data_IF_750540001516
#
_entry.id   IF_750540001516
#
_cell.length_a   1.000
_cell.length_b   1.000
_cell.length_c   1.000
_cell.angle_alpha   90.00
_cell.angle_beta   90.00
_cell.angle_gamma   90.00
#
_symmetry.space_group_name_H-M   'P 1'
#
loop_
_entity.id
_entity.type
_entity.pdbx_description
1 polymer ?
#
# COMPACT_ATOMS: atom_id res chain seq x y z
N UNK A 1 -3.32 1.90 19.43
CA UNK A 1 -3.16 1.53 18.22
C UNK A 1 -4.51 0.49 17.94
N UNK A 2 -5.17 0.25 16.72
CA UNK A 2 -6.54 0.12 16.52
C UNK A 2 -6.45 -1.03 15.33
N UNK A 3 -6.94 -1.83 15.25
CA UNK A 3 -7.32 -3.12 14.59
C UNK A 3 -8.55 -3.27 14.25
N UNK A 4 -8.91 -3.10 12.88
CA UNK A 4 -10.41 -2.59 12.05
C UNK A 4 -10.45 -3.61 11.41
N UNK A 5 -11.65 -4.49 10.62
CA UNK A 5 -12.21 -4.95 9.46
C UNK A 5 -12.17 -3.16 8.49
N UNK A 6 -12.04 -3.54 7.04
CA UNK A 6 -12.36 -2.37 6.48
C UNK A 6 -13.88 -1.58 6.38
N UNK A 7 -14.87 -2.51 6.65
CA UNK A 7 -16.02 -2.38 7.10
C UNK A 7 -16.67 -1.86 8.10
N UNK A 8 -15.96 -1.97 9.46
CA UNK A 8 -16.17 -1.67 10.56
C UNK A 8 -15.05 -0.17 10.69
N UNK A 9 -14.34 -0.23 9.58
CA UNK A 9 -13.35 1.33 9.64
C UNK A 9 -14.71 2.59 9.27
N UNK A 10 -15.36 2.12 8.19
CA UNK A 10 -16.25 3.16 7.85
C UNK A 10 -16.79 3.80 8.50
N UNK A 11 -17.03 5.64 8.64
CA UNK A 11 -17.17 6.84 9.01
C UNK A 11 -16.43 7.09 10.18
N UNK A 12 -15.23 6.09 9.78
CA UNK A 12 -13.62 6.53 10.57
C UNK A 12 -13.07 7.51 10.22
N UNK A 13 -11.71 8.17 10.36
CA UNK A 13 -10.65 8.47 10.00
C UNK A 13 -9.33 8.36 10.74
N UNK A 14 -8.25 8.28 10.22
CA UNK A 14 -6.99 8.03 10.90
C UNK A 14 -5.71 9.02 10.11
N UNK A 15 -4.82 9.46 10.91
CA UNK A 15 -3.89 10.10 9.92
C UNK A 15 -3.17 9.05 9.36
N UNK A 16 -2.77 8.20 9.43
CA UNK A 16 -2.38 6.91 9.21
C UNK A 16 -2.71 5.45 9.09
N UNK A 17 -3.04 5.16 8.14
CA UNK A 17 -3.91 3.69 7.48
C UNK A 17 -2.54 2.68 6.92
N UNK A 18 -2.86 1.38 7.88
CA UNK A 18 -1.85 0.27 7.17
C UNK A 18 -2.86 -0.83 6.48
N UNK A 19 -2.87 -1.07 5.61
CA UNK A 19 -4.13 -1.86 5.32
C UNK A 19 -2.55 -3.48 4.79
N UNK A 20 -3.87 -4.27 5.30
CA UNK A 20 -2.86 -5.40 5.54
C UNK A 20 -3.79 -6.62 4.64
N UNK A 21 -2.89 -7.48 4.44
CA UNK A 21 -3.44 -8.83 3.82
C UNK A 21 -3.91 -8.91 2.38
N UNK A 22 -3.31 -8.12 1.85
CA UNK A 22 -3.41 -7.55 -0.03
C UNK A 22 -3.04 -8.70 -0.68
N UNK A 23 -3.82 -9.71 -0.59
CA UNK A 23 -2.98 -10.68 -1.11
C UNK A 23 -4.46 -11.36 -1.98
N UNK A 24 -3.97 -12.75 -2.87
CA UNK A 24 -4.83 -12.84 -4.20
C UNK A 24 -5.55 -14.35 -3.53
N UNK A 25 -5.29 -14.69 -2.25
CA UNK A 25 -6.37 -15.83 -1.57
C UNK A 25 -7.51 -15.61 -1.79
N UNK A 26 -7.84 -17.20 -0.81
CA UNK A 26 -9.53 -16.93 0.10
C UNK A 26 -9.92 -16.10 0.95
N UNK A 27 -9.06 -15.46 1.87
CA UNK A 27 -9.51 -14.47 2.83
C UNK A 27 -8.43 -13.19 2.51
N UNK A 28 -8.08 -12.88 1.26
CA UNK A 28 -7.63 -11.79 1.05
C UNK A 28 -8.14 -11.02 0.68
N UNK A 29 -7.94 -9.45 -0.09
CA UNK A 29 -8.96 -8.64 -0.47
C UNK A 29 -8.20 -8.36 -2.02
N UNK A 30 -9.74 -8.41 -3.19
CA UNK A 30 -10.54 -9.08 -2.50
C UNK A 30 -11.21 -10.10 -1.59
N UNK A 31 -11.96 -9.99 -0.87
CA UNK A 31 -12.57 -11.54 -0.32
C UNK A 31 -13.07 -12.38 -1.71
N UNK A 32 -12.87 -14.06 -1.79
CA UNK A 32 -13.07 -14.20 -2.54
C UNK A 32 -14.54 -15.84 -2.03
N UNK A 33 -15.09 -15.42 -0.64
CA UNK A 33 -16.40 -16.20 0.23
C UNK A 33 -17.49 -15.35 -0.91
N UNK A 34 -18.01 -16.56 -1.68
CA UNK A 34 -18.91 -16.45 -2.05
C UNK A 34 -19.88 -16.18 -1.30
N UNK A 35 -20.92 -15.21 -1.45
CA UNK A 35 -22.30 -15.21 -0.82
C UNK A 35 -23.09 -16.30 -1.35
N UNK A 36 -24.16 -16.57 -0.23
CA UNK A 36 -25.52 -17.08 -0.61
C UNK A 36 -26.15 -16.73 -1.56
N UNK A 37 -26.69 -18.04 -2.37
CA UNK A 37 -27.21 -17.45 -3.83
C UNK A 37 -28.46 -17.28 -3.48
N UNK A 38 -29.29 -17.46 -2.20
CA UNK A 38 -30.60 -16.80 -1.53
C UNK A 38 -30.16 -14.88 -2.06
N UNK A 39 -29.33 -14.96 -1.17
CA UNK A 39 -28.76 -13.09 -1.34
C UNK A 39 -28.69 -13.09 -2.52
N UNK A 40 -28.12 -13.48 -3.62
CA UNK A 40 -27.89 -12.89 -4.68
C UNK A 40 -29.08 -12.38 -5.41
N UNK A 41 -30.20 -13.70 -5.05
CA UNK A 41 -31.69 -13.14 -5.70
C UNK A 41 -31.97 -12.01 -4.90
N UNK A 42 -31.78 -11.78 -3.69
CA UNK A 42 -32.42 -9.99 -2.92
C UNK A 42 -31.19 -8.68 -3.45
N UNK A 43 -30.38 -8.85 -4.41
CA UNK A 43 -29.51 -8.06 -4.42
C UNK A 43 -29.94 -7.75 -5.93
N UNK A 44 -30.29 -6.40 -6.33
CA UNK A 44 -30.19 -5.81 -7.47
C UNK A 44 -29.05 -6.17 -8.26
N UNK A 45 -29.08 -5.95 -9.65
CA UNK A 45 -27.85 -6.27 -10.64
C UNK A 45 -26.83 -5.66 -10.20
N UNK A 46 -25.56 -5.76 -9.49
CA UNK A 46 -24.90 -5.52 -8.68
C UNK A 46 -23.78 -4.81 -10.23
N UNK A 47 -23.08 -3.71 -10.13
CA UNK A 47 -22.16 -3.29 -11.42
C UNK A 47 -21.97 -4.55 -11.69
N UNK A 48 -22.10 -4.78 -13.23
CA UNK A 48 -20.92 -5.72 -14.09
C UNK A 48 -19.26 -5.61 -14.19
N UNK A 49 -18.73 -4.96 -13.12
CA UNK A 49 -17.41 -4.98 -13.16
C UNK A 49 -17.01 -5.88 -11.82
N UNK A 50 -15.55 -6.54 -11.92
CA UNK A 50 -15.47 -7.47 -11.37
C UNK A 50 -14.71 -6.89 -10.00
N UNK A 51 -15.51 -7.96 -8.76
CA UNK A 51 -15.52 -7.50 -7.55
C UNK A 51 -15.70 -5.90 -6.76
N UNK A 52 -16.63 -5.49 -7.50
CA UNK A 52 -16.93 -3.85 -7.61
C UNK A 52 -17.41 -3.57 -5.98
N UNK A 53 -18.07 -4.51 -4.91
CA UNK A 53 -18.07 -4.56 -3.81
C UNK A 53 -16.73 -4.01 -2.72
N UNK A 54 -16.12 -5.44 -3.48
CA UNK A 54 -14.68 -4.71 -2.09
C UNK A 54 -13.88 -4.12 -2.90
N UNK A 55 -13.87 -3.42 -4.20
CA UNK A 55 -13.24 -2.38 -4.86
C UNK A 55 -13.35 -1.05 -4.30
N UNK A 56 -14.93 -0.75 -4.15
CA UNK A 56 -15.27 0.41 -3.27
C UNK A 56 -15.03 0.19 -1.55
N UNK A 57 -15.34 -1.00 -1.14
CA UNK A 57 -14.09 -1.60 0.23
C UNK A 57 -12.86 -0.50 0.54
N UNK A 58 -11.97 -1.39 -0.71
CA UNK A 58 -10.74 -1.32 -0.62
C UNK A 58 -10.74 0.64 -0.95
N UNK A 59 -11.43 1.44 -1.71
CA UNK A 59 -11.23 2.57 -1.83
C UNK A 59 -11.34 3.04 -0.38
N UNK A 60 -12.18 2.94 0.08
CA UNK A 60 -12.63 2.97 1.42
C UNK A 60 -11.65 3.68 1.90
N UNK A 61 -11.44 2.20 2.38
CA UNK A 61 -9.98 1.96 3.50
C UNK A 61 -8.79 3.24 3.25
N UNK A 62 -8.77 2.69 1.46
CA UNK A 62 -7.51 4.12 0.99
C UNK A 62 -7.76 5.48 1.78
N UNK A 63 -8.87 5.66 1.20
CA UNK A 63 -9.93 7.21 1.67
C UNK A 63 -10.02 7.58 3.25
N UNK A 64 -9.57 6.52 4.10
CA UNK A 64 -10.16 7.04 4.93
C UNK A 64 -8.62 7.74 6.01
N UNK A 65 -7.44 7.68 5.07
CA UNK A 65 -6.31 8.16 6.06
C UNK A 65 -6.16 10.15 5.88
N UNK A 66 -5.78 10.67 6.31
CA UNK A 66 -5.33 11.86 6.39
C UNK A 66 -4.12 12.26 5.48
N UNK A 67 -3.35 11.43 5.84
CA UNK A 67 -1.94 11.79 5.84
C UNK A 67 -1.51 10.68 4.56
N UNK A 68 -1.66 9.45 4.84
CA UNK A 68 -0.37 8.35 4.23
C UNK A 68 -1.35 7.11 4.46
N UNK A 69 -1.96 6.51 3.36
CA UNK A 69 -1.61 5.18 3.16
C UNK A 69 -0.56 4.08 3.06
N UNK A 70 -0.39 2.93 3.77
CA UNK A 70 0.85 1.99 3.78
C UNK A 70 -0.38 0.69 3.34
N UNK A 71 0.07 -0.20 2.05
CA UNK A 71 -0.43 -1.59 1.50
C UNK A 71 0.55 -2.04 1.57
N UNK A 72 0.51 -3.11 2.41
CA UNK A 72 1.54 -4.32 2.78
C UNK A 72 0.77 -5.66 2.17
N UNK A 73 1.77 -5.84 1.21
CA UNK A 73 1.94 -6.35 0.09
C UNK A 73 2.90 -7.65 0.17
N UNK A 74 2.41 -9.17 -0.18
CA UNK A 74 3.48 -10.21 -0.29
C UNK A 74 4.17 -10.13 -1.91
N UNK A 75 5.72 -10.66 -1.81
CA UNK A 75 5.92 -10.09 -3.07
C UNK A 75 5.54 -11.37 -3.96
N UNK A 76 5.29 -12.79 -3.91
CA UNK A 76 5.18 -13.69 -4.88
C UNK A 76 3.15 -13.67 -4.86
N UNK A 77 2.50 -13.02 -4.05
CA UNK A 77 1.35 -13.26 -4.32
C UNK A 77 0.29 -11.91 -3.76
N UNK A 78 0.26 -11.11 -4.69
CA UNK A 78 0.06 -9.41 -4.79
C UNK A 78 -1.48 -10.31 -5.16
N UNK A 79 -2.71 -8.93 -4.48
CA UNK A 79 -4.00 -9.27 -4.96
C UNK A 79 -4.11 -8.56 -5.66
N UNK A 80 -5.03 -8.63 -7.30
CA UNK A 80 -5.33 -8.28 -8.45
C UNK A 80 -5.52 -6.39 -8.21
N UNK A 81 -6.08 -6.13 -7.02
CA UNK A 81 -6.06 -4.47 -6.90
C UNK A 81 -4.75 -3.96 -6.74
N UNK A 82 -3.41 -4.44 -5.73
CA UNK A 82 -2.52 -3.99 -5.99
C UNK A 82 -1.62 -4.07 -7.24
N UNK A 83 -1.83 -5.00 -8.35
CA UNK A 83 -1.03 -5.30 -9.25
C UNK A 83 -1.82 -4.24 -10.22
N UNK A 84 -2.87 -3.59 -10.11
CA UNK A 84 -3.39 -2.54 -11.38
C UNK A 84 -2.87 -1.48 -10.86
N UNK A 85 -2.88 -1.20 -9.46
CA UNK A 85 -1.75 0.03 -8.72
C UNK A 85 -0.72 0.08 -9.36
N UNK A 86 0.47 -0.91 -9.16
CA UNK A 86 1.25 -1.22 -9.85
C UNK A 86 1.67 -1.14 -11.77
N UNK A 87 0.37 -1.46 -12.43
CA UNK A 87 0.44 -1.70 -13.44
C UNK A 87 0.56 0.17 -14.23
N UNK A 88 -0.82 0.69 -13.45
CA UNK A 88 -0.98 2.04 -13.96
C UNK A 88 -0.33 3.02 -13.24
N UNK A 89 0.43 3.24 -11.69
CA UNK A 89 1.10 3.77 -11.12
C UNK A 89 2.24 3.67 -10.52
N UNK A 90 3.03 2.73 -11.14
CA UNK A 90 4.28 1.93 -10.40
C UNK A 90 5.36 3.46 -10.47
N UNK A 91 5.40 4.29 -10.74
CA UNK A 91 6.35 5.56 -11.03
C UNK A 91 6.48 6.80 -10.29
N UNK A 92 5.09 6.58 -9.80
CA UNK A 92 4.33 7.62 -8.89
C UNK A 92 4.73 6.54 -7.43
N UNK A 93 4.29 5.61 -7.10
CA UNK A 93 4.71 4.47 -5.53
C UNK A 93 5.82 4.35 -5.65
N UNK A 94 6.68 4.52 -7.19
CA UNK A 94 8.25 4.17 -6.31
C UNK A 94 8.98 5.79 -5.70
N UNK A 95 8.41 6.43 -6.70
CA UNK A 95 8.99 8.13 -6.35
C UNK A 95 8.97 8.89 -4.63
N UNK A 96 8.01 8.28 -4.04
CA UNK A 96 7.74 8.75 -2.67
C UNK A 96 8.34 7.75 -1.87
N UNK A 97 9.18 6.61 -2.27
CA UNK A 97 10.07 5.87 -1.16
C UNK A 97 11.56 6.48 -2.02
N UNK A 98 11.84 7.56 -2.64
CA UNK A 98 13.16 7.70 -2.94
C UNK A 98 13.04 9.22 -2.10
N UNK A 99 11.94 9.56 -1.63
CA UNK A 99 12.16 11.17 -0.65
C UNK A 99 12.43 11.03 0.31
N UNK A 100 13.35 12.54 0.67
CA UNK A 100 13.89 12.61 1.83
C UNK A 100 13.30 13.10 3.00
N UNK A 101 12.73 12.63 3.91
CA UNK A 101 11.95 12.91 4.85
C UNK A 101 12.61 14.56 5.71
N UNK A 102 13.65 15.16 5.56
CA UNK A 102 14.19 16.13 6.24
C UNK A 102 13.99 17.73 5.28
N UNK A 103 13.63 17.04 3.82
CA UNK A 103 14.10 18.54 3.07
C UNK A 103 13.44 17.86 1.88
N UNK A 104 12.44 17.08 1.87
CA UNK A 104 11.86 16.62 0.65
C UNK A 104 12.51 16.43 -1.13
N UNK A 105 13.55 16.39 -0.74
CA UNK A 105 15.26 16.01 -2.12
C UNK A 105 14.62 14.76 -2.15
N UNK A 106 15.15 14.37 -3.47
CA UNK A 106 15.73 12.93 -3.93
C UNK A 106 16.84 12.22 -2.99
N UNK A 107 16.48 10.92 -2.64
CA UNK A 107 17.84 9.98 -2.55
C UNK A 107 18.14 8.96 -3.04
N UNK A 108 19.29 8.91 -2.94
CA UNK A 108 19.69 8.06 -4.33
C UNK A 108 21.14 6.91 -3.14
N UNK A 109 20.74 5.73 -3.74
CA UNK A 109 21.56 4.47 -3.49
C UNK A 109 22.91 5.34 -3.73
N UNK A 110 24.28 5.20 -2.59
CA UNK A 110 25.49 5.54 -2.53
C UNK A 110 26.35 4.92 -1.94
N UNK A 111 27.55 4.42 -2.52
CA UNK A 111 28.60 3.34 -2.00
C UNK A 111 29.80 4.47 -0.74
N UNK A 112 29.44 4.16 0.52
CA UNK A 112 30.51 4.60 1.49
C UNK A 112 31.60 3.16 1.84
N UNK A 113 32.49 3.90 2.87
CA UNK A 113 33.35 2.64 3.23
C UNK A 113 32.63 1.82 4.39
N UNK A 114 31.55 1.62 4.91
CA UNK A 114 30.67 0.67 5.50
C UNK A 114 29.42 0.25 4.69
N UNK A 115 29.90 0.13 3.64
CA UNK A 115 29.05 -0.37 2.30
C UNK A 115 27.67 0.85 1.79
N UNK A 116 27.00 0.06 1.44
CA UNK A 116 25.85 0.99 0.92
C UNK A 116 24.58 1.61 1.13
N UNK A 117 24.92 3.09 1.15
CA UNK A 117 23.79 3.30 1.90
C UNK A 117 22.49 4.50 0.85
N UNK A 118 21.45 4.87 1.68
CA UNK A 118 21.05 5.87 0.82
C UNK A 118 21.05 7.80 1.26
N UNK A 119 21.46 8.14 0.06
CA UNK A 119 21.89 9.83 0.88
C UNK A 119 20.87 10.68 0.18
N UNK A 120 20.65 11.77 0.67
CA UNK A 120 20.11 12.69 0.09
C UNK A 120 20.78 13.71 -0.85
N UNK A 121 19.98 13.96 -2.06
CA UNK A 121 20.27 14.65 -3.24
C UNK A 121 20.92 16.39 -2.67
N UNK A 122 20.17 16.85 -1.67
CA UNK A 122 20.33 18.09 -1.47
C UNK A 122 21.93 17.84 0.57
N UNK A 123 22.68 17.22 -0.10
CA UNK A 123 23.40 17.24 0.96
C UNK A 123 24.49 18.27 0.54
N UNK A 124 24.39 18.53 -0.21
CA UNK A 124 25.34 19.77 -0.96
C UNK A 124 24.78 21.51 -0.52
N UNK A 125 23.51 21.28 -0.22
CA UNK A 125 22.63 22.64 0.35
C UNK A 125 22.25 22.38 1.62
N UNK A 126 23.21 21.10 2.54
CA UNK A 126 23.22 21.24 3.80
C UNK A 126 22.22 20.23 4.29
N UNK A 127 21.42 19.58 3.75
CA UNK A 127 20.88 18.28 4.18
C UNK A 127 21.73 17.14 4.21
N UNK A 128 21.71 16.49 5.60
CA UNK A 128 22.16 15.00 6.43
C UNK A 128 21.91 13.99 6.45
N UNK A 129 20.70 14.05 5.82
CA UNK A 129 19.77 12.45 5.75
C UNK A 129 20.54 11.24 5.12
N UNK A 130 20.84 10.41 5.94
CA UNK A 130 21.33 9.15 5.69
C UNK A 130 20.37 8.05 5.81
N UNK A 131 20.43 7.15 5.64
CA UNK A 131 19.57 5.38 5.54
C UNK A 131 20.90 4.05 5.20
N UNK A 132 20.78 3.64 5.83
CA UNK A 132 21.44 2.15 6.02
C UNK A 132 20.63 1.84 5.29
N UNK A 133 21.13 0.75 4.73
CA UNK A 133 20.17 -0.54 3.41
C UNK A 133 20.86 -1.71 4.22
N UNK A 134 19.15 -2.20 5.50
CA UNK A 134 19.17 -3.71 5.90
C UNK A 134 18.84 -4.52 4.75
N UNK A 135 19.77 -4.98 3.78
CA UNK A 135 19.65 -6.16 3.10
C UNK A 135 19.75 -7.34 4.22
N UNK A 136 18.50 -8.16 4.42
CA UNK A 136 18.41 -8.83 5.04
C UNK A 136 18.66 -10.12 4.22
N UNK A 137 19.83 -10.82 4.46
CA UNK A 137 21.05 -12.04 4.09
C UNK A 137 19.22 -12.88 4.04
N UNK A 138 18.65 -13.81 2.93
CA UNK A 138 18.12 -14.40 3.03
C UNK A 138 19.05 -15.83 3.28
N UNK A 139 18.69 -16.77 4.29
CA UNK A 139 19.04 -17.62 4.85
C UNK A 139 18.37 -18.94 3.84
#
# INVERSE_FOLDING_TARGET
MAFLSAHRSKGLQADYVFIINNKGKSYGFPSKIQNDEVVQLLLEESDDYQYSEERRLFYVAITRTRKKAWLLVEKDNKSVFVQELFSGFAKELMTERYTCPQCGGRIFKKKGANGEFFGCSNYHKGCTYTKKITVKKQA
#
